data_IF_151459735032
#
_entry.id   IF_151459735032
#
_cell.length_a   1.000
_cell.length_b   1.000
_cell.length_c   1.000
_cell.angle_alpha   90.00
_cell.angle_beta   90.00
_cell.angle_gamma   90.00
#
_symmetry.space_group_name_H-M   'P 1'
#
loop_
_entity.id
_entity.type
_entity.pdbx_description
1 polymer ?
#
# COMPACT_ATOMS: atom_id res chain seq x y z
N UNK A 1 13.62 -22.08 63.54
CA UNK A 1 13.93 -22.40 64.72
C UNK A 1 15.60 -21.68 64.35
N UNK A 2 15.61 -20.07 64.34
CA UNK A 2 16.57 -19.16 64.79
C UNK A 2 16.74 -18.20 65.62
N UNK A 3 15.32 -18.29 66.61
CA UNK A 3 15.33 -16.91 67.41
C UNK A 3 15.70 -17.13 68.49
N UNK A 4 15.47 -18.82 69.42
CA UNK A 4 15.55 -18.65 70.39
C UNK A 4 17.21 -19.14 70.96
N UNK A 5 18.18 -19.04 69.71
CA UNK A 5 19.66 -19.46 70.10
C UNK A 5 20.60 -17.78 70.40
N UNK A 6 19.92 -16.68 69.63
CA UNK A 6 19.86 -15.01 70.68
C UNK A 6 19.57 -14.54 71.56
N UNK A 7 18.66 -15.15 72.22
CA UNK A 7 18.36 -14.70 73.38
C UNK A 7 18.86 -14.86 74.67
N UNK A 8 19.91 -16.15 74.19
CA UNK A 8 20.52 -16.99 75.62
C UNK A 8 22.03 -16.28 75.92
N UNK A 9 22.23 -15.89 74.83
CA UNK A 9 24.14 -15.32 74.76
C UNK A 9 23.95 -14.26 75.79
N UNK A 10 22.27 -13.38 76.08
CA UNK A 10 22.71 -12.38 76.68
C UNK A 10 22.65 -11.95 78.37
N UNK A 11 22.69 -13.14 78.87
CA UNK A 11 22.45 -13.21 80.54
C UNK A 11 23.94 -13.63 81.03
N UNK A 12 24.99 -13.61 80.68
CA UNK A 12 26.21 -13.56 81.33
C UNK A 12 27.47 -13.23 80.96
N UNK A 13 27.86 -12.13 81.95
CA UNK A 13 29.33 -11.53 82.27
C UNK A 13 29.86 -10.33 81.31
N UNK A 14 29.76 -9.37 82.42
CA UNK A 14 30.33 -8.37 81.84
C UNK A 14 31.80 -7.77 81.23
N UNK A 15 32.17 -7.02 80.06
CA UNK A 15 33.17 -6.23 80.05
C UNK A 15 32.19 -5.28 79.17
N UNK A 16 31.87 -4.28 80.18
CA UNK A 16 29.95 -3.44 79.76
C UNK A 16 30.74 -2.03 79.29
N UNK A 17 32.19 -1.33 79.13
CA UNK A 17 32.61 -0.43 78.88
C UNK A 17 32.82 0.28 77.70
N UNK A 18 33.36 -0.81 76.91
CA UNK A 18 33.91 -0.92 75.42
C UNK A 18 32.96 -1.09 74.24
N UNK A 19 31.80 -2.12 74.66
CA UNK A 19 31.20 -3.21 73.48
C UNK A 19 30.00 -2.63 73.23
N UNK A 20 29.50 -1.60 73.92
CA UNK A 20 27.93 -1.17 73.97
C UNK A 20 28.10 0.26 72.67
N UNK A 21 29.40 0.76 72.03
CA UNK A 21 29.59 1.39 71.01
C UNK A 21 29.59 0.86 69.86
N UNK A 22 29.57 -0.52 69.63
CA UNK A 22 30.35 -1.22 68.19
C UNK A 22 28.62 -1.72 68.15
N UNK A 23 28.23 -2.34 69.11
CA UNK A 23 26.51 -2.94 69.30
C UNK A 23 25.75 -1.89 68.40
N UNK A 24 25.47 -0.36 68.71
CA UNK A 24 24.32 0.42 68.66
C UNK A 24 24.97 0.72 67.03
N UNK A 25 26.57 0.87 66.94
CA UNK A 25 26.70 1.03 65.49
C UNK A 25 25.91 0.02 64.39
N UNK A 26 26.13 -1.17 65.08
CA UNK A 26 25.66 -2.00 63.82
C UNK A 26 24.14 -1.89 63.94
N UNK A 27 23.56 -2.01 65.31
CA UNK A 27 22.26 -1.76 65.11
C UNK A 27 21.59 -0.71 64.11
N UNK A 28 22.48 0.96 64.25
CA UNK A 28 22.07 2.01 63.53
C UNK A 28 23.03 1.21 62.03
N UNK A 29 23.55 0.85 61.24
CA UNK A 29 23.89 0.25 60.19
C UNK A 29 22.97 -0.46 59.19
N UNK A 30 22.41 -1.60 60.15
CA UNK A 30 21.16 -2.64 59.87
C UNK A 30 19.71 -1.88 59.72
N UNK A 31 19.11 -0.90 60.60
CA UNK A 31 18.40 0.17 60.34
C UNK A 31 18.62 0.85 59.03
N UNK A 32 19.65 1.56 58.80
CA UNK A 32 20.09 2.04 57.66
C UNK A 32 19.71 1.31 56.12
N UNK A 33 19.79 -0.08 56.37
CA UNK A 33 19.62 -1.26 55.23
C UNK A 33 18.36 -1.21 54.89
N UNK A 34 17.65 -1.37 56.30
CA UNK A 34 16.15 -2.01 56.73
C UNK A 34 15.44 -0.56 55.54
N UNK A 35 15.86 0.79 56.15
CA UNK A 35 15.15 2.01 55.67
C UNK A 35 15.47 1.63 54.09
N UNK A 36 16.59 1.34 53.76
CA UNK A 36 16.79 1.33 52.26
C UNK A 36 16.36 0.20 51.59
N UNK A 37 15.88 -0.17 51.91
CA UNK A 37 15.20 -1.60 51.38
C UNK A 37 13.54 -1.48 51.16
N UNK A 38 13.15 -0.79 52.10
CA UNK A 38 11.65 -0.58 52.71
C UNK A 38 11.65 0.77 51.49
N UNK A 39 12.20 1.50 51.30
CA UNK A 39 11.86 2.02 50.21
C UNK A 39 12.08 2.11 48.60
N UNK A 40 13.04 0.88 48.16
CA UNK A 40 13.32 0.29 47.08
C UNK A 40 12.20 -0.57 46.72
N UNK A 41 11.46 -1.11 47.98
CA UNK A 41 10.40 -2.11 47.73
C UNK A 41 8.84 -1.23 47.22
N UNK A 42 8.90 -0.35 48.06
CA UNK A 42 8.34 0.72 47.29
C UNK A 42 7.82 1.43 46.27
N UNK A 43 9.53 2.03 45.65
CA UNK A 43 9.81 1.97 44.29
C UNK A 43 9.06 0.95 43.29
N UNK A 44 9.84 0.05 43.43
CA UNK A 44 9.56 -1.40 42.86
C UNK A 44 7.94 -1.50 42.74
N UNK A 45 7.39 -1.51 43.49
CA UNK A 45 6.10 -1.50 43.94
C UNK A 45 5.07 -0.84 43.03
N UNK A 46 5.73 0.76 43.16
CA UNK A 46 5.13 1.67 41.80
C UNK A 46 5.33 1.40 40.87
N UNK A 47 6.48 0.82 40.31
CA UNK A 47 7.19 0.81 39.28
C UNK A 47 6.15 -0.41 38.37
N UNK A 48 5.93 -1.38 38.93
CA UNK A 48 5.10 -2.89 38.54
C UNK A 48 3.83 -2.51 38.50
N UNK A 49 3.21 -1.14 39.63
CA UNK A 49 1.76 -0.85 38.96
C UNK A 49 1.88 0.32 37.23
N UNK A 50 2.63 1.01 37.12
CA UNK A 50 2.58 1.37 36.30
C UNK A 50 2.91 0.72 35.01
N UNK A 51 3.66 -0.46 35.11
CA UNK A 51 3.91 -0.94 34.29
C UNK A 51 2.54 -2.13 33.67
N UNK A 52 1.82 -2.30 34.68
CA UNK A 52 0.37 -3.17 35.00
C UNK A 52 -0.18 -2.39 33.90
N UNK A 53 -0.48 -0.70 34.18
CA UNK A 53 -1.35 -0.20 33.65
C UNK A 53 -1.13 0.18 32.03
N UNK A 54 0.35 0.28 31.63
CA UNK A 54 0.69 0.42 30.51
C UNK A 54 0.26 -0.66 29.98
N UNK A 55 0.37 -1.90 30.29
CA UNK A 55 0.04 -3.49 29.58
C UNK A 55 -1.27 -3.25 29.43
N UNK A 56 -1.89 -3.11 30.13
CA UNK A 56 -3.71 -3.24 30.07
C UNK A 56 -3.98 -1.93 29.06
N UNK A 57 -3.77 -0.77 29.45
CA UNK A 57 -3.37 0.36 28.05
C UNK A 57 -3.36 -0.45 26.69
N UNK A 58 -2.17 -0.96 26.80
CA UNK A 58 -1.33 -1.11 25.05
C UNK A 58 -2.46 -2.40 24.81
N UNK A 59 -3.23 -3.73 25.84
CA UNK A 59 -4.48 -4.72 25.41
C UNK A 59 -5.57 -4.01 24.52
N UNK A 60 -5.81 -2.57 25.16
CA UNK A 60 -7.05 -2.29 24.73
C UNK A 60 -6.83 -1.52 23.45
N UNK A 61 -6.11 -0.82 23.15
CA UNK A 61 -5.09 -0.28 21.98
C UNK A 61 -5.13 -1.25 20.88
N UNK A 62 -4.63 -2.48 20.90
CA UNK A 62 -4.01 -3.74 20.05
C UNK A 62 -5.98 -4.12 19.68
N UNK A 63 -6.94 -4.29 20.80
CA UNK A 63 -7.95 -4.58 20.76
C UNK A 63 -8.75 -3.61 19.27
N UNK A 64 -8.84 -2.25 19.86
CA UNK A 64 -8.95 -0.95 18.50
C UNK A 64 -8.28 -1.18 17.24
N UNK A 65 -6.97 -1.23 16.90
CA UNK A 65 -6.85 -1.81 15.74
C UNK A 65 -7.20 -2.86 15.13
N UNK A 66 -7.53 -4.19 15.96
CA UNK A 66 -7.97 -5.08 15.30
C UNK A 66 -9.30 -4.79 14.81
N UNK A 67 -10.06 -4.34 15.37
CA UNK A 67 -11.63 -3.50 15.61
C UNK A 67 -11.54 -2.83 13.31
N UNK A 68 -10.47 -1.87 13.56
CA UNK A 68 -10.46 -1.20 12.42
C UNK A 68 -9.77 -1.80 11.20
N UNK A 69 -8.59 -2.97 11.22
CA UNK A 69 -8.99 -3.32 10.36
C UNK A 69 -9.93 -4.68 10.04
N UNK A 70 -10.56 -5.34 10.68
CA UNK A 70 -11.65 -5.91 10.05
C UNK A 70 -12.76 -4.87 9.51
N UNK A 71 -12.97 -3.80 10.03
CA UNK A 71 -14.08 -2.95 9.24
C UNK A 71 -13.30 -2.10 8.11
N UNK A 72 -12.13 -2.03 8.11
CA UNK A 72 -11.16 -1.73 6.48
C UNK A 72 -11.45 -2.94 5.51
N UNK A 73 -11.00 -4.03 5.84
CA UNK A 73 -11.10 -5.18 5.53
C UNK A 73 -12.89 -5.55 4.89
N UNK A 74 -13.62 -5.02 5.19
CA UNK A 74 -15.13 -5.26 4.74
C UNK A 74 -15.18 -4.94 3.71
N UNK A 75 -14.74 -2.66 4.29
CA UNK A 75 -14.94 -1.61 3.11
C UNK A 75 -14.41 -2.31 1.81
N UNK A 76 -12.79 -2.72 2.00
CA UNK A 76 -12.46 -3.38 0.70
C UNK A 76 -13.10 -3.93 -0.18
N UNK A 77 -13.89 -4.82 0.81
CA UNK A 77 -14.67 -5.99 -0.13
C UNK A 77 -15.92 -5.45 -0.57
N UNK A 78 -17.12 -4.82 0.10
CA UNK A 78 -17.81 -3.73 -0.13
C UNK A 78 -17.24 -2.60 -1.84
N UNK A 79 -16.13 -1.97 -1.57
CA UNK A 79 -15.79 -1.72 -2.85
C UNK A 79 -15.37 -2.13 -4.22
N UNK A 80 -14.54 -3.14 -3.79
CA UNK A 80 -14.59 -4.08 -4.97
C UNK A 80 -16.28 -4.74 -5.59
N UNK A 81 -17.02 -4.80 -4.64
CA UNK A 81 -18.67 -5.17 -5.16
C UNK A 81 -19.08 -4.14 -5.83
N UNK A 82 -18.82 -2.76 -5.61
CA UNK A 82 -19.52 -2.01 -6.15
C UNK A 82 -18.98 -1.79 -7.53
N UNK A 83 -17.45 -1.97 -7.58
CA UNK A 83 -16.48 -1.96 -8.62
C UNK A 83 -16.76 -2.81 -9.93
N UNK A 84 -17.13 -4.18 -9.58
CA UNK A 84 -17.57 -5.12 -10.22
C UNK A 84 -19.16 -4.85 -10.72
N UNK A 85 -20.16 -4.49 -9.89
CA UNK A 85 -21.51 -4.03 -10.21
C UNK A 85 -21.31 -3.32 -10.86
N UNK A 86 -20.46 -1.90 -10.74
CA UNK A 86 -20.44 -0.80 -12.04
C UNK A 86 -20.23 -1.41 -13.60
N UNK A 87 -19.04 -2.18 -13.34
CA UNK A 87 -18.89 -2.63 -14.46
C UNK A 87 -19.63 -3.24 -15.43
N UNK A 88 -20.24 -4.84 -14.41
CA UNK A 88 -21.52 -5.27 -14.74
C UNK A 88 -22.61 -3.86 -15.98
N UNK A 89 -22.90 -3.24 -14.65
CA UNK A 89 -23.74 -2.14 -15.10
C UNK A 89 -23.25 -1.36 -16.88
N UNK A 90 -22.26 -1.42 -16.97
CA UNK A 90 -21.60 -0.59 -17.49
C UNK A 90 -21.09 -1.37 -19.26
N UNK A 91 -21.26 -3.00 -19.16
CA UNK A 91 -21.15 -3.62 -19.89
C UNK A 91 -22.89 -3.73 -20.51
N UNK A 92 -23.67 -4.01 -19.35
CA UNK A 92 -25.24 -3.89 -19.58
C UNK A 92 -25.61 -2.65 -20.56
N UNK A 93 -25.32 -1.88 -20.56
CA UNK A 93 -25.71 -0.42 -21.53
C UNK A 93 -24.54 -0.42 -22.49
N UNK A 94 -23.64 -0.91 -22.84
CA UNK A 94 -23.13 -1.15 -23.86
C UNK A 94 -23.62 -2.09 -24.89
N UNK A 95 -24.54 -3.01 -24.57
CA UNK A 95 -25.06 -4.39 -24.93
C UNK A 95 -26.35 -3.28 -25.56
N UNK A 96 -26.92 -2.36 -24.47
CA UNK A 96 -28.29 -2.19 -24.87
C UNK A 96 -28.12 -1.34 -26.40
N UNK A 97 -26.70 -0.48 -26.33
CA UNK A 97 -26.58 0.14 -27.48
C UNK A 97 -26.31 0.01 -28.13
N UNK A 98 -25.74 -1.63 -28.72
CA UNK A 98 -25.29 -2.15 -29.12
C UNK A 98 -26.37 -2.70 -30.07
N UNK A 99 -27.41 -3.20 -29.34
CA UNK A 99 -28.44 -3.97 -29.98
C UNK A 99 -29.79 -3.06 -30.47
N UNK A 100 -29.81 -1.78 -29.65
CA UNK A 100 -30.64 -0.57 -30.55
C UNK A 100 -29.85 0.01 -32.41
N UNK A 101 -28.40 0.09 -32.07
CA UNK A 101 -27.83 0.27 -33.17
C UNK A 101 -28.28 -0.83 -34.59
N UNK A 102 -28.45 -2.21 -34.05
CA UNK A 102 -28.00 -3.19 -34.71
C UNK A 102 -29.75 -3.32 -35.35
N UNK A 103 -30.86 -2.68 -34.87
CA UNK A 103 -31.93 -3.12 -35.28
C UNK A 103 -32.63 -1.46 -36.38
N UNK A 104 -31.75 -0.36 -35.68
CA UNK A 104 -31.99 0.55 -36.72
C UNK A 104 -31.13 0.60 -37.96
N UNK A 105 -29.91 0.11 -38.34
CA UNK A 105 -29.42 -0.90 -39.03
C UNK A 105 -30.70 -1.58 -39.90
N UNK A 106 -30.80 -2.87 -39.19
CA UNK A 106 -32.16 -3.87 -39.85
C UNK A 106 -32.98 -3.09 -40.47
N UNK A 107 -34.22 -1.78 -40.10
CA UNK A 107 -34.96 -1.08 -40.83
C UNK A 107 -34.58 -0.45 -41.65
N UNK A 108 -33.26 0.13 -41.89
CA UNK A 108 -33.00 0.43 -42.88
C UNK A 108 -32.13 0.12 -44.41
N UNK A 109 -32.07 -1.38 -43.55
CA UNK A 109 -32.33 -1.93 -44.81
C UNK A 109 -33.28 -2.91 -45.42
N UNK A 110 -34.16 -3.03 -44.61
CA UNK A 110 -35.51 -3.20 -45.10
C UNK A 110 -36.36 -2.43 -45.52
N UNK A 111 -35.77 -1.00 -45.55
CA UNK A 111 -37.08 0.05 -46.75
C UNK A 111 -35.96 0.10 -48.02
N UNK A 112 -34.64 0.07 -47.39
CA UNK A 112 -33.80 -0.11 -49.23
C UNK A 112 -33.95 -1.38 -49.95
N UNK A 113 -34.26 -2.89 -49.45
CA UNK A 113 -35.29 -3.64 -50.83
C UNK A 113 -36.12 -3.67 -50.53
N UNK A 114 -37.06 -2.52 -50.49
CA UNK A 114 -38.45 -2.48 -51.14
C UNK A 114 -38.56 -1.10 -52.41
N UNK A 115 -37.60 -0.84 -53.08
CA UNK A 115 -37.46 -0.14 -53.83
C UNK A 115 -36.69 -0.45 -54.95
N UNK A 116 -36.43 -1.63 -55.35
CA UNK A 116 -36.03 -2.51 -56.05
C UNK A 116 -36.99 -3.50 -56.51
N UNK A 117 -38.16 -3.38 -57.46
CA UNK A 117 -38.89 -4.07 -58.17
C UNK A 117 -39.30 -3.23 -59.34
N UNK A 118 -39.05 -3.55 -60.52
CA UNK A 118 -39.91 -2.96 -62.09
C UNK A 118 -39.12 -1.84 -62.32
N UNK A 119 -38.82 -1.73 -63.56
CA UNK A 119 -38.85 -1.98 -64.50
C UNK A 119 -37.99 -2.02 -66.10
N UNK A 120 -37.99 -3.07 -67.21
CA UNK A 120 -36.67 -3.99 -67.74
C UNK A 120 -36.94 -2.84 -69.53
N UNK A 121 -35.90 -2.45 -69.97
CA UNK A 121 -35.67 -2.96 -71.26
C UNK A 121 -33.89 -2.70 -71.26
N UNK A 122 -33.32 -4.28 -72.15
CA UNK A 122 -33.44 -4.68 -73.36
C UNK A 122 -32.09 -3.32 -74.07
N UNK A 123 -31.18 -3.16 -74.71
CA UNK A 123 -30.13 -4.49 -75.43
C UNK A 123 -29.18 -3.65 -75.58
N UNK A 124 -27.69 -4.69 -75.86
CA UNK A 124 -26.44 -4.76 -76.72
C UNK A 124 -25.48 -4.51 -76.37
N UNK A 125 -25.26 -6.12 -76.12
CA UNK A 125 -23.74 -6.43 -76.75
C UNK A 125 -21.97 -5.88 -76.07
N UNK A 126 -21.20 -7.04 -75.42
CA UNK A 126 -19.83 -6.63 -75.30
C UNK A 126 -18.95 -7.31 -76.14
N UNK A 127 -17.24 -7.13 -76.33
CA UNK A 127 -16.60 -7.42 -75.16
C UNK A 127 -15.21 -7.01 -75.10
N UNK A 128 -13.99 -7.09 -74.02
CA UNK A 128 -13.50 -7.63 -74.16
C UNK A 128 -12.46 -6.87 -72.54
N UNK A 129 -12.20 -7.85 -71.16
CA UNK A 129 -11.38 -7.34 -70.42
C UNK A 129 -11.19 -7.74 -68.90
N UNK A 130 -11.46 -8.72 -69.39
CA UNK A 130 -10.99 -10.01 -67.76
C UNK A 130 -10.36 -9.52 -67.28
N UNK A 131 -10.80 -9.81 -65.51
CA UNK A 131 -9.40 -9.88 -64.30
C UNK A 131 -9.69 -8.77 -63.78
N UNK A 132 -10.90 -8.71 -62.80
CA UNK A 132 -11.11 -8.80 -60.84
C UNK A 132 -9.86 -9.60 -60.40
N UNK A 133 -9.62 -9.17 -58.97
CA UNK A 133 -10.15 -8.24 -58.34
C UNK A 133 -9.13 -7.54 -57.08
N UNK A 134 -9.32 -6.16 -57.29
CA UNK A 134 -8.71 -5.43 -55.99
C UNK A 134 -9.40 -6.14 -54.55
N UNK A 135 -8.33 -6.06 -53.37
CA UNK A 135 -8.77 -6.04 -52.30
C UNK A 135 -7.40 -5.44 -51.77
N UNK A 136 -7.50 -4.61 -50.76
CA UNK A 136 -7.22 -3.50 -50.19
C UNK A 136 -6.68 -4.12 -48.67
N UNK A 137 -5.18 -4.36 -48.74
CA UNK A 137 -4.35 -4.41 -47.47
C UNK A 137 -3.48 -3.32 -46.82
N UNK A 138 -4.27 -2.80 -46.28
CA UNK A 138 -3.68 -1.73 -45.54
C UNK A 138 -3.01 -2.32 -44.86
N UNK A 139 -1.40 -1.54 -44.84
CA UNK A 139 0.32 -1.86 -44.35
C UNK A 139 -0.40 -2.20 -42.69
N UNK A 140 -0.90 -3.44 -41.87
CA UNK A 140 0.19 -3.27 -41.11
C UNK A 140 1.52 -3.10 -40.30
N UNK A 141 2.10 -2.26 -40.46
CA UNK A 141 3.33 -1.90 -39.91
C UNK A 141 3.81 -2.55 -38.76
N UNK A 142 3.97 -4.21 -38.65
CA UNK A 142 4.25 -5.29 -37.64
C UNK A 142 6.00 -4.10 -37.28
N UNK A 143 6.09 -3.40 -36.36
CA UNK A 143 7.53 -2.72 -36.04
C UNK A 143 7.52 -3.79 -35.19
N UNK A 144 8.72 -4.73 -35.55
CA UNK A 144 9.00 -5.80 -34.59
C UNK A 144 9.95 -4.32 -34.02
N UNK A 145 10.30 -4.27 -32.39
CA UNK A 145 11.27 -3.84 -31.84
C UNK A 145 12.04 -4.57 -31.24
N UNK A 146 12.88 -4.73 -31.92
CA UNK A 146 14.51 -5.27 -31.60
C UNK A 146 14.53 -5.03 -30.19
N UNK A 147 15.22 -6.27 -29.37
CA UNK A 147 15.97 -7.09 -28.49
C UNK A 147 16.72 -5.62 -27.96
N UNK A 148 16.21 -4.92 -26.74
CA UNK A 148 17.17 -4.53 -26.00
C UNK A 148 17.05 -4.96 -24.99
N UNK A 149 17.79 -5.76 -23.82
CA UNK A 149 18.05 -6.36 -22.40
C UNK A 149 17.47 -5.22 -21.51
N UNK A 150 16.27 -5.27 -20.73
CA UNK A 150 15.87 -4.59 -19.67
C UNK A 150 14.23 -3.93 -20.43
N UNK A 151 12.89 -4.84 -20.45
CA UNK A 151 11.83 -4.22 -20.52
C UNK A 151 11.82 -2.51 -20.65
N UNK A 152 11.37 -1.89 -21.63
CA UNK A 152 11.42 -0.68 -22.40
C UNK A 152 10.46 0.34 -21.10
N UNK A 153 10.56 1.61 -21.44
CA UNK A 153 10.76 2.59 -20.14
C UNK A 153 9.25 2.74 -19.70
N UNK A 154 8.48 2.51 -20.48
CA UNK A 154 6.54 2.26 -19.64
C UNK A 154 6.72 0.85 -18.75
N UNK A 155 7.06 -0.47 -18.94
CA UNK A 155 8.09 -1.46 -18.20
C UNK A 155 8.30 -0.78 -16.99
N UNK A 156 9.50 -0.25 -16.94
CA UNK A 156 10.33 0.14 -16.09
C UNK A 156 9.48 1.22 -14.88
N UNK A 157 8.53 1.95 -15.60
CA UNK A 157 7.50 3.06 -15.00
C UNK A 157 6.38 2.20 -13.92
N UNK A 158 6.21 1.13 -14.71
CA UNK A 158 5.07 0.33 -13.85
C UNK A 158 5.89 -0.57 -12.85
N UNK A 159 6.90 -0.77 -12.99
CA UNK A 159 7.61 -1.52 -12.34
C UNK A 159 8.27 -0.93 -10.86
N UNK A 160 8.56 0.52 -11.22
CA UNK A 160 8.41 1.85 -10.34
C UNK A 160 7.17 2.10 -9.20
N UNK A 161 6.14 2.13 -9.86
CA UNK A 161 5.04 2.08 -9.43
C UNK A 161 4.76 1.13 -8.20
N UNK A 162 5.15 0.06 -8.83
CA UNK A 162 5.29 -1.21 -7.65
C UNK A 162 6.12 -0.83 -6.41
N UNK A 163 7.28 -0.71 -7.08
CA UNK A 163 7.78 -0.31 -6.10
C UNK A 163 8.26 0.57 -4.96
N UNK A 164 7.45 1.67 -5.36
CA UNK A 164 6.82 2.69 -4.52
C UNK A 164 5.84 2.19 -3.39
N UNK A 165 5.03 1.41 -4.02
CA UNK A 165 3.87 0.61 -3.67
C UNK A 165 4.45 -0.01 -2.38
N UNK A 166 5.36 -0.99 -2.76
CA UNK A 166 6.10 -1.96 -1.54
C UNK A 166 6.72 -1.18 -0.73
N UNK A 167 7.37 0.28 -1.00
CA UNK A 167 7.85 0.69 0.04
C UNK A 167 7.12 1.60 0.66
N UNK A 168 5.67 2.20 0.34
CA UNK A 168 4.98 2.64 1.02
C UNK A 168 4.21 1.97 2.10
N UNK A 169 3.99 0.74 1.66
CA UNK A 169 3.94 -0.29 2.86
C UNK A 169 4.60 -0.78 3.98
N UNK A 170 5.83 -0.52 3.41
CA UNK A 170 6.59 -1.00 4.71
C UNK A 170 7.21 0.27 5.47
N UNK A 171 7.09 1.83 4.95
CA UNK A 171 6.77 2.98 5.32
C UNK A 171 5.68 3.69 5.52
N UNK A 172 4.87 3.65 6.42
CA UNK A 172 3.39 3.87 5.96
C UNK A 172 3.32 5.73 7.02
N UNK A 173 4.90 6.03 7.67
CA UNK A 173 4.88 7.35 8.07
C UNK A 173 5.58 7.99 6.55
N UNK A 174 6.51 7.51 5.71
CA UNK A 174 6.66 8.32 5.19
C UNK A 174 6.93 8.07 3.58
N UNK A 175 5.52 8.03 3.12
CA UNK A 175 4.95 7.24 2.06
C UNK A 175 5.37 8.50 0.93
N UNK A 176 5.23 8.01 -0.75
CA UNK A 176 5.48 8.30 -1.60
C UNK A 176 3.94 8.87 -2.82
N UNK A 177 3.91 9.91 -3.05
CA UNK A 177 3.19 9.84 -4.59
C UNK A 177 3.75 9.68 -5.26
N UNK A 178 3.55 9.03 -6.21
CA UNK A 178 3.66 8.71 -7.94
C UNK A 178 3.92 9.78 -8.56
N UNK A 179 3.83 10.22 -9.64
CA UNK A 179 4.44 11.29 -10.28
C UNK A 179 5.35 11.72 -11.16
N UNK A 180 4.55 12.40 -12.58
CA UNK A 180 5.46 12.34 -13.55
C UNK A 180 6.88 13.62 -13.36
N UNK A 181 6.81 14.38 -12.17
CA UNK A 181 8.53 14.75 -12.38
C UNK A 181 8.95 13.63 -11.33
N UNK A 182 8.52 12.92 -10.21
CA UNK A 182 9.21 11.68 -9.74
C UNK A 182 10.02 10.96 -10.67
N UNK A 183 9.13 10.06 -11.72
CA UNK A 183 9.66 9.54 -12.67
C UNK A 183 10.59 10.05 -13.65
N UNK A 184 10.27 11.01 -13.85
CA UNK A 184 10.93 11.84 -15.10
C UNK A 184 12.25 12.59 -14.54
N UNK A 185 12.69 13.16 -13.26
CA UNK A 185 13.82 13.91 -12.49
C UNK A 185 14.54 12.99 -11.86
N UNK A 186 13.39 12.14 -10.91
CA UNK A 186 13.97 10.96 -9.54
C UNK A 186 14.89 10.01 -10.14
N UNK A 187 13.86 9.45 -11.63
CA UNK A 187 14.28 8.36 -11.65
C UNK A 187 14.89 7.25 -13.23
N UNK A 188 14.80 8.82 -14.20
CA UNK A 188 15.27 9.19 -15.30
C UNK A 188 14.38 9.02 -16.27
N UNK A 189 13.04 8.48 -16.34
CA UNK A 189 12.20 7.71 -17.17
C UNK A 189 11.93 8.89 -18.18
N UNK A 190 11.80 8.73 -19.98
CA UNK A 190 11.42 9.68 -20.75
C UNK A 190 10.34 10.53 -20.95
N UNK A 191 10.05 10.96 -21.11
CA UNK A 191 8.65 12.14 -21.14
C UNK A 191 7.59 11.12 -21.91
N UNK A 192 7.96 10.80 -23.29
CA UNK A 192 6.90 9.87 -23.83
C UNK A 192 6.70 8.68 -23.40
N UNK A 193 7.45 8.09 -22.26
CA UNK A 193 6.85 7.16 -21.50
C UNK A 193 6.29 7.38 -20.26
N UNK A 194 6.38 7.95 -19.73
CA UNK A 194 6.12 8.82 -18.55
C UNK A 194 4.20 9.02 -18.77
N UNK A 195 3.67 9.67 -19.87
CA UNK A 195 2.71 10.25 -20.56
C UNK A 195 2.01 9.10 -20.89
N UNK A 196 2.86 7.83 -21.82
CA UNK A 196 1.88 6.80 -21.85
C UNK A 196 1.42 6.00 -20.56
N UNK A 197 2.64 5.66 -19.74
CA UNK A 197 1.81 5.34 -18.43
C UNK A 197 0.56 5.67 -17.92
N UNK A 198 1.19 7.08 -17.64
CA UNK A 198 -0.23 7.57 -17.04
C UNK A 198 -1.23 7.73 -18.01
N UNK A 199 -1.31 7.42 -18.95
CA UNK A 199 -2.33 7.64 -20.43
C UNK A 199 -2.97 5.86 -20.08
N UNK A 200 -2.19 5.11 -19.66
CA UNK A 200 -2.99 3.20 -19.22
C UNK A 200 -3.20 3.25 -18.19
N UNK A 201 -2.69 3.89 -16.97
CA UNK A 201 -2.55 3.48 -15.45
C UNK A 201 -2.97 5.28 -14.26
N UNK A 202 -3.83 6.16 -15.08
CA UNK A 202 -3.93 7.16 -14.34
C UNK A 202 -5.14 7.11 -13.28
N UNK A 203 -5.90 6.26 -13.75
CA UNK A 203 -7.29 6.05 -12.90
C UNK A 203 -6.64 4.78 -11.32
N UNK A 204 -6.17 4.07 -11.51
CA UNK A 204 -5.01 3.26 -10.59
C UNK A 204 -4.15 4.03 -9.60
N UNK A 205 -3.23 5.22 -10.59
CA UNK A 205 -2.30 5.80 -10.02
C UNK A 205 -3.41 6.85 -8.36
N UNK A 206 -4.55 7.44 -9.19
CA UNK A 206 -5.59 8.15 -8.43
C UNK A 206 -6.17 7.41 -7.35
N UNK A 207 -6.33 6.06 -7.47
CA UNK A 207 -7.39 5.43 -6.65
C UNK A 207 -6.27 4.94 -5.77
N UNK A 208 -5.00 4.77 -5.91
CA UNK A 208 -4.01 4.69 -4.95
C UNK A 208 -3.53 5.97 -4.50
N UNK A 209 -3.60 7.13 -4.95
CA UNK A 209 -3.23 8.51 -4.26
C UNK A 209 -4.00 8.11 -3.05
N UNK A 210 -5.52 8.13 -3.34
CA UNK A 210 -7.03 8.53 -2.45
C UNK A 210 -6.42 7.20 -1.26
N UNK A 211 -5.92 5.95 -1.65
CA UNK A 211 -5.59 5.08 -0.24
C UNK A 211 -4.15 5.30 0.41
N UNK A 212 -3.59 6.24 0.32
CA UNK A 212 -2.34 6.64 1.19
C UNK A 212 -2.48 7.97 1.37
N UNK A 213 -3.85 8.23 1.48
CA UNK A 213 -4.34 9.80 1.72
C UNK A 213 -3.80 11.06 1.33
N UNK A 214 -3.17 11.03 0.14
CA UNK A 214 -2.71 12.24 -0.64
C UNK A 214 -3.82 13.25 -1.44
N UNK A 215 -3.55 14.01 -0.63
CA UNK A 215 -4.70 15.31 -0.84
C UNK A 215 -4.22 15.79 -1.77
N UNK A 216 -2.82 16.36 -1.71
CA UNK A 216 -2.09 17.12 -2.97
C UNK A 216 -0.30 16.30 -3.12
N UNK A 217 -0.87 16.01 -4.70
CA UNK A 217 0.48 15.01 -4.64
C UNK A 217 1.94 15.50 -4.79
N UNK A 218 1.98 16.99 -5.50
CA UNK A 218 3.18 18.15 -5.71
C UNK A 218 3.49 18.31 -3.88
N UNK A 219 2.99 18.22 -3.19
CA UNK A 219 2.89 18.97 -1.25
C UNK A 219 3.68 17.55 -1.03
N UNK A 220 2.96 16.73 -0.90
CA UNK A 220 3.22 15.32 -0.73
C UNK A 220 4.59 14.61 -0.42
N UNK A 221 5.33 14.79 -1.48
CA UNK A 221 6.43 14.20 -1.79
C UNK A 221 7.95 15.25 -1.31
N UNK A 222 7.45 16.37 -1.06
CA UNK A 222 7.96 17.95 -0.22
C UNK A 222 8.43 17.60 1.22
N UNK A 223 7.22 16.90 1.90
CA UNK A 223 6.84 16.80 3.37
C UNK A 223 8.58 16.45 3.92
N UNK A 224 8.56 16.82 4.74
CA UNK A 224 10.01 16.80 6.38
C UNK A 224 10.26 15.26 6.29
N UNK A 225 10.91 14.45 6.51
CA UNK A 225 10.98 12.77 6.65
C UNK A 225 10.79 11.87 5.22
N UNK A 226 10.86 12.45 4.17
CA UNK A 226 10.99 11.74 2.79
C UNK A 226 12.15 12.25 2.05
N UNK A 227 12.70 11.15 1.78
CA UNK A 227 14.18 10.63 1.78
C UNK A 227 14.13 10.41 0.39
N UNK A 228 14.45 10.71 -1.05
CA UNK A 228 14.12 9.99 -2.39
C UNK A 228 15.31 9.35 -2.49
N UNK A 229 16.38 9.49 -1.90
CA UNK A 229 17.38 9.26 -2.19
C UNK A 229 17.99 7.40 -1.60
N UNK A 230 16.66 7.42 -0.56
CA UNK A 230 16.81 6.36 0.55
C UNK A 230 15.50 5.20 -0.36
N UNK A 231 14.56 5.63 -1.18
CA UNK A 231 13.41 5.58 -2.25
C UNK A 231 14.40 4.54 -3.19
N UNK A 232 15.27 5.42 -3.75
CA UNK A 232 16.10 5.37 -4.92
C UNK A 232 16.96 3.68 -4.44
N UNK A 233 17.68 3.73 -3.52
CA UNK A 233 18.33 2.74 -3.22
C UNK A 233 17.64 1.25 -3.04
N UNK A 234 16.50 1.99 -2.12
CA UNK A 234 15.47 0.40 -1.90
C UNK A 234 15.06 -0.19 -3.55
N UNK A 235 14.86 0.61 -4.59
CA UNK A 235 14.40 0.36 -5.65
C UNK A 235 15.51 -0.42 -6.50
N UNK A 236 16.64 0.30 -6.21
CA UNK A 236 17.91 -0.69 -6.62
C UNK A 236 18.25 -1.74 -6.13
N UNK A 237 17.89 -2.37 -4.75
CA UNK A 237 18.32 -3.54 -4.36
C UNK A 237 17.04 -4.38 -4.70
N UNK A 238 15.96 -4.24 -5.21
CA UNK A 238 15.09 -4.61 -5.84
C UNK A 238 15.21 -5.49 -7.37
N UNK A 239 15.85 -4.27 -7.68
CA UNK A 239 16.02 -4.43 -9.65
C UNK A 239 17.30 -5.77 -9.26
N UNK A 240 17.96 -5.91 -8.30
CA UNK A 240 19.43 -6.19 -8.00
C UNK A 240 18.96 -8.22 -7.54
N UNK A 241 17.50 -8.03 -6.69
CA UNK A 241 16.92 -9.37 -6.70
C UNK A 241 16.42 -10.80 -7.70
N UNK A 242 15.84 -9.57 -8.44
CA UNK A 242 15.04 -10.16 -10.08
C UNK A 242 15.60 -10.55 -10.34
#
# INVERSE_FOLDING_TARGET
MALDQLLIALTTDSPQSAAEPTITQAISAQAKTLEFLTQEIASLRKQLQQVSQERDTAIEQVAAIDQQNTDFAALQAENHRLKSAHTSLMQAYNQLLANGQRQATAQLGAVAQRQAIEVPTDSTTPPAGQLEPSSPHAKTTSKRVSAAADGGAIARAARLFRAVQDWNDQHPQATFAITASLLKRDFGIHDKAVEAFFGDHQQEVDDYHLSIGVGNTRSHNRQSGRDTEQLKKFVATLASKT
#
